data_IF_258032763870
#
_entry.id   IF_258032763870
#
_cell.length_a   1.000
_cell.length_b   1.000
_cell.length_c   1.000
_cell.angle_alpha   90.00
_cell.angle_beta   90.00
_cell.angle_gamma   90.00
#
_symmetry.space_group_name_H-M   'P 1'
#
loop_
_entity.id
_entity.type
_entity.pdbx_description
1 polymer ?
#
# COMPACT_ATOMS: atom_id res chain seq x y z
N UNK A 1 -4.67 21.58 -12.31
CA UNK A 1 -6.10 20.86 -11.93
C UNK A 1 -5.91 20.09 -12.63
N UNK A 2 -6.21 19.92 -13.82
CA UNK A 2 -6.26 18.57 -14.76
C UNK A 2 -5.15 17.66 -14.74
N UNK A 3 -3.59 18.39 -14.34
CA UNK A 3 -2.73 17.04 -14.68
C UNK A 3 -2.56 16.44 -13.46
N UNK A 4 -3.07 17.28 -12.09
CA UNK A 4 -3.55 16.33 -10.86
C UNK A 4 -4.45 15.27 -10.79
N UNK A 5 -5.24 15.22 -11.63
CA UNK A 5 -6.52 14.46 -11.46
C UNK A 5 -6.07 13.63 -12.66
N UNK A 6 -5.55 13.94 -13.58
CA UNK A 6 -4.49 12.04 -14.53
C UNK A 6 -3.66 11.51 -13.04
N UNK A 7 -3.01 12.42 -12.59
CA UNK A 7 -1.80 11.88 -11.92
C UNK A 7 -2.61 10.97 -10.76
N UNK A 8 -3.54 11.33 -9.94
CA UNK A 8 -4.17 10.83 -9.05
C UNK A 8 -4.92 9.51 -9.53
N UNK A 9 -5.62 9.62 -10.92
CA UNK A 9 -5.72 8.03 -11.68
C UNK A 9 -4.70 7.01 -11.58
N UNK A 10 -3.82 7.82 -12.06
CA UNK A 10 -2.36 7.32 -12.42
C UNK A 10 -1.52 6.45 -11.31
N UNK A 11 -2.28 6.55 -10.16
CA UNK A 11 -1.49 5.86 -8.93
C UNK A 11 -0.09 6.87 -8.09
N UNK A 12 -0.54 8.24 -8.73
CA UNK A 12 0.42 9.35 -8.57
C UNK A 12 -0.16 10.42 -7.53
N UNK A 13 0.80 10.77 -6.83
CA UNK A 13 0.96 12.04 -6.05
C UNK A 13 0.53 13.17 -6.71
N UNK A 14 -0.08 13.83 -6.32
CA UNK A 14 -0.89 15.53 -7.36
C UNK A 14 0.19 16.16 -7.20
N UNK A 15 0.62 17.42 -7.71
CA UNK A 15 0.83 18.28 -7.68
C UNK A 15 0.72 19.44 -6.61
N UNK A 16 1.54 19.79 -5.30
CA UNK A 16 1.14 20.45 -4.42
C UNK A 16 0.28 21.84 -5.23
N UNK A 17 -0.26 22.36 -4.55
CA UNK A 17 -0.86 23.81 -4.82
C UNK A 17 -2.22 23.67 -6.28
N UNK A 18 -2.36 22.77 -6.90
CA UNK A 18 -3.40 22.44 -7.68
C UNK A 18 -3.83 20.83 -7.72
N UNK A 19 -5.23 21.83 -6.84
CA UNK A 19 -6.30 20.60 -6.82
C UNK A 19 -6.45 19.73 -7.99
N UNK A 20 -6.43 18.47 -7.81
CA UNK A 20 -7.48 17.72 -9.23
C UNK A 20 -8.68 18.09 -8.87
N UNK A 21 -8.84 18.24 -10.92
CA UNK A 21 -9.77 18.24 -11.76
C UNK A 21 -10.21 17.50 -12.78
N UNK A 22 -11.26 16.77 -12.29
CA UNK A 22 -11.45 15.92 -13.11
C UNK A 22 -12.40 16.18 -14.57
N UNK A 23 -12.32 17.17 -14.69
CA UNK A 23 -12.55 17.33 -16.31
C UNK A 23 -11.42 17.85 -17.16
N UNK A 24 -11.17 16.36 -17.88
CA UNK A 24 -9.86 16.68 -18.46
C UNK A 24 -10.26 15.40 -19.96
N UNK A 25 -9.70 15.52 -21.35
CA UNK A 25 -9.90 14.71 -22.20
C UNK A 25 -8.80 13.43 -21.82
N UNK A 26 -8.95 12.29 -22.67
CA UNK A 26 -8.15 10.91 -22.83
C UNK A 26 -7.22 11.68 -23.10
N UNK A 27 -6.87 12.50 -24.28
CA UNK A 27 -5.52 12.93 -24.69
C UNK A 27 -4.48 13.12 -23.55
N UNK A 28 -5.14 14.11 -22.53
CA UNK A 28 -4.67 14.34 -21.55
C UNK A 28 -3.63 13.39 -20.58
N UNK A 29 -4.29 11.90 -20.37
CA UNK A 29 -4.08 11.37 -19.72
C UNK A 29 -3.01 10.47 -20.43
N UNK A 30 -2.50 9.88 -21.79
CA UNK A 30 -2.06 9.53 -22.66
C UNK A 30 -0.98 10.49 -22.92
N UNK A 31 -0.89 11.41 -22.86
CA UNK A 31 -0.05 12.21 -22.45
C UNK A 31 0.64 12.08 -21.54
N UNK A 32 0.48 12.44 -20.42
CA UNK A 32 0.89 12.33 -18.84
C UNK A 32 1.55 10.62 -18.71
N UNK A 33 0.77 9.62 -19.08
CA UNK A 33 1.38 8.51 -18.88
C UNK A 33 2.48 7.93 -19.65
N UNK A 34 2.61 8.79 -20.97
CA UNK A 34 3.94 9.21 -22.01
C UNK A 34 5.10 9.77 -20.85
N UNK A 35 4.75 10.49 -20.24
CA UNK A 35 5.72 11.57 -19.95
C UNK A 35 6.28 10.84 -18.68
N UNK A 36 5.28 9.78 -17.96
CA UNK A 36 5.88 8.93 -16.51
C UNK A 36 7.19 8.06 -17.13
N UNK A 37 6.66 7.45 -18.27
CA UNK A 37 7.53 6.42 -19.00
C UNK A 37 8.99 6.91 -19.42
N UNK A 38 8.91 8.01 -19.87
CA UNK A 38 10.43 8.98 -19.62
C UNK A 38 10.80 9.01 -19.19
N UNK A 39 10.41 9.23 -17.93
CA UNK A 39 11.13 10.01 -16.64
C UNK A 39 10.76 9.00 -15.49
N UNK A 40 10.86 7.49 -15.57
CA UNK A 40 11.02 6.74 -14.59
C UNK A 40 11.57 7.37 -12.90
N UNK A 41 12.30 8.62 -12.78
CA UNK A 41 12.65 9.05 -11.54
C UNK A 41 11.93 9.36 -10.74
N UNK A 42 10.43 9.95 -11.58
CA UNK A 42 9.05 10.34 -11.00
C UNK A 42 8.35 8.94 -10.14
N UNK A 43 8.52 7.81 -10.61
CA UNK A 43 7.71 7.00 -9.89
C UNK A 43 8.49 6.68 -9.19
N UNK A 44 9.71 6.41 -8.87
CA UNK A 44 10.71 5.95 -7.69
C UNK A 44 10.87 6.79 -6.83
N UNK A 45 10.19 7.65 -6.50
CA UNK A 45 10.12 8.85 -5.52
C UNK A 45 10.34 8.29 -4.56
N UNK A 46 10.89 8.08 -3.40
CA UNK A 46 11.06 7.69 -1.76
C UNK A 46 10.78 9.03 -1.07
N UNK A 47 10.08 9.07 -0.03
CA UNK A 47 10.18 10.13 0.82
C UNK A 47 11.31 10.30 1.40
N UNK A 48 11.52 11.77 1.17
CA UNK A 48 13.06 12.60 1.71
C UNK A 48 13.28 12.31 2.97
N UNK A 49 13.89 10.81 3.53
CA UNK A 49 14.56 11.28 4.94
C UNK A 49 14.77 12.13 5.31
N UNK A 50 14.51 13.44 6.32
CA UNK A 50 15.39 14.32 6.86
C UNK A 50 16.95 13.47 7.38
N UNK A 51 18.04 13.83 6.41
CA UNK A 51 18.86 13.22 6.91
C UNK A 51 19.47 13.59 8.27
N UNK A 52 19.17 12.47 9.16
CA UNK A 52 19.77 12.42 10.44
C UNK A 52 18.50 11.80 11.54
N UNK A 53 19.30 11.28 12.67
CA UNK A 53 19.37 10.60 13.22
C UNK A 53 17.77 10.82 14.35
N UNK A 54 17.08 11.23 13.71
CA UNK A 54 15.80 11.20 14.46
C UNK A 54 14.73 9.68 13.73
N UNK A 55 14.25 9.69 14.99
CA UNK A 55 12.92 8.26 14.88
C UNK A 55 12.28 9.00 13.79
N UNK A 56 11.97 7.92 13.05
CA UNK A 56 10.87 8.20 11.64
C UNK A 56 9.80 8.59 12.37
N UNK A 57 9.08 9.50 11.77
CA UNK A 57 7.95 10.37 12.65
C UNK A 57 6.70 9.30 12.31
N UNK A 58 5.87 9.02 13.86
CA UNK A 58 4.88 8.31 13.93
C UNK A 58 4.05 7.82 12.64
N UNK A 59 3.99 6.72 12.18
CA UNK A 59 2.79 6.09 10.94
C UNK A 59 1.28 6.23 11.67
N UNK A 60 1.11 7.25 11.02
CA UNK A 60 -0.72 7.45 11.48
C UNK A 60 -1.43 5.93 10.79
N UNK A 61 -2.10 5.74 11.22
CA UNK A 61 -3.08 4.56 11.20
C UNK A 61 -4.65 4.61 10.82
N UNK A 62 -5.12 5.29 10.10
CA UNK A 62 -6.71 5.52 10.18
C UNK A 62 -7.25 4.60 9.78
N UNK A 63 -8.75 5.02 9.78
CA UNK A 63 -10.10 3.37 9.48
C UNK A 63 -9.83 3.76 7.56
N UNK A 64 -9.93 2.17 7.61
CA UNK A 64 -10.20 1.94 5.78
C UNK A 64 -10.94 2.83 5.27
N UNK A 65 -11.03 3.00 4.11
CA UNK A 65 -12.05 3.57 3.12
C UNK A 65 -13.56 3.34 3.23
N UNK A 66 -13.28 1.44 3.26
CA UNK A 66 -14.73 0.97 3.21
C UNK A 66 -15.43 0.84 4.63
N UNK A 67 -14.76 1.47 5.92
CA UNK A 67 -15.41 1.41 7.49
C UNK A 67 -15.68 2.91 7.35
N UNK A 68 -15.30 4.04 6.48
CA UNK A 68 -15.82 5.05 6.81
C UNK A 68 -17.25 5.49 6.15
N UNK A 69 -17.83 6.48 6.89
CA UNK A 69 -18.97 6.81 6.89
C UNK A 69 -19.34 7.64 5.43
N UNK A 70 -18.13 8.37 4.86
CA UNK A 70 -17.94 9.04 3.74
C UNK A 70 -18.08 8.72 2.86
N UNK A 71 -19.14 9.64 1.80
CA UNK A 71 -19.59 8.90 0.49
C UNK A 71 -18.24 8.77 -0.32
N UNK A 72 -18.30 8.16 -1.32
CA UNK A 72 -16.42 8.14 -2.49
C UNK A 72 -16.81 9.16 -3.07
N UNK A 73 -15.45 9.47 -3.41
CA UNK A 73 -14.98 10.66 -4.35
C UNK A 73 -16.14 10.48 -5.63
N UNK A 74 -16.57 11.38 -6.14
CA UNK A 74 -17.36 11.42 -6.74
C UNK A 74 -16.77 11.10 -8.21
N UNK A 75 -15.44 10.90 -8.31
CA UNK A 75 -14.43 10.73 -9.42
C UNK A 75 -14.02 9.21 -9.84
N UNK A 76 -14.24 8.48 -8.25
CA UNK A 76 -14.17 7.02 -8.07
C UNK A 76 -13.72 6.50 -9.42
N UNK A 77 -14.91 5.88 -10.09
CA UNK A 77 -14.96 5.33 -11.18
C UNK A 77 -14.15 5.57 -12.25
N UNK A 78 -13.75 7.25 -12.34
CA UNK A 78 -13.01 7.31 -13.35
C UNK A 78 -11.61 7.31 -12.98
N UNK A 79 -11.21 7.39 -12.05
CA UNK A 79 -9.91 7.34 -11.30
C UNK A 79 -9.40 5.37 -11.25
N UNK A 80 -10.54 4.71 -10.58
CA UNK A 80 -9.89 2.94 -11.14
C UNK A 80 -9.95 2.66 -12.43
N UNK A 81 -11.15 3.18 -13.50
CA UNK A 81 -10.91 2.95 -15.19
C UNK A 81 -9.61 3.46 -15.34
N UNK A 82 -8.90 4.68 -15.55
CA UNK A 82 -7.76 5.28 -15.02
C UNK A 82 -6.50 4.13 -14.89
N UNK A 83 -6.71 4.08 -13.77
CA UNK A 83 -5.88 2.61 -12.93
C UNK A 83 -5.85 1.50 -13.33
N UNK A 84 -6.87 1.10 -13.83
CA UNK A 84 -7.26 0.22 -14.42
C UNK A 84 -6.24 -0.11 -16.29
N UNK A 85 -6.54 0.74 -16.90
CA UNK A 85 -6.06 1.30 -18.24
C UNK A 85 -4.44 0.95 -18.40
N UNK A 86 -4.39 1.52 -17.35
CA UNK A 86 -2.47 1.86 -17.10
C UNK A 86 -1.97 0.76 -16.39
N UNK A 87 -2.59 0.09 -15.57
CA UNK A 87 -1.88 -1.38 -14.93
C UNK A 87 -1.18 -0.32 -13.86
N UNK A 88 -2.02 0.08 -12.79
CA UNK A 88 -1.28 0.79 -11.88
C UNK A 88 -0.98 -0.33 -10.75
N UNK A 89 -1.88 -1.49 -10.77
CA UNK A 89 -1.56 -2.12 -9.36
C UNK A 89 0.02 -2.98 -9.82
N UNK A 90 0.01 -3.98 -11.07
CA UNK A 90 1.27 -4.07 -11.63
C UNK A 90 2.99 -3.60 -11.38
N UNK A 91 2.08 -1.97 -11.67
CA UNK A 91 3.40 -0.94 -11.65
C UNK A 91 3.94 -1.08 -10.11
N UNK A 92 2.77 -0.86 -9.31
CA UNK A 92 3.72 -0.63 -8.16
C UNK A 92 4.16 -2.07 -7.83
N UNK A 93 3.48 -3.19 -7.89
CA UNK A 93 3.45 -4.77 -7.51
C UNK A 93 5.59 -4.63 -7.63
N UNK A 94 5.82 -4.45 -9.23
CA UNK A 94 7.08 -5.00 -9.78
C UNK A 94 7.84 -3.88 -8.99
N UNK A 95 7.53 -2.81 -8.67
CA UNK A 95 8.12 -1.78 -7.77
C UNK A 95 8.85 -2.38 -6.74
N UNK A 96 10.17 -3.08 -6.72
CA UNK A 96 10.81 -3.60 -5.78
C UNK A 96 11.20 -2.55 -4.51
N UNK A 97 11.23 -1.81 -5.04
CA UNK A 97 11.97 -0.59 -4.01
C UNK A 97 11.14 0.58 -3.76
N UNK A 98 9.89 0.01 -3.74
CA UNK A 98 8.72 0.61 -3.20
C UNK A 98 8.08 -0.19 -1.78
N UNK A 99 8.23 -1.23 -2.77
CA UNK A 99 7.74 -2.58 -1.49
C UNK A 99 8.67 -2.90 -0.52
N UNK A 100 9.70 -2.98 -0.36
CA UNK A 100 10.68 -2.95 0.32
C UNK A 100 10.75 -1.65 1.45
N UNK A 101 10.63 -0.46 0.70
CA UNK A 101 10.80 0.99 1.41
C UNK A 101 9.30 0.93 2.38
N UNK A 102 8.23 0.42 1.86
CA UNK A 102 7.19 0.40 2.49
C UNK A 102 7.51 -0.82 3.67
N UNK A 103 7.57 -1.90 3.18
CA UNK A 103 8.07 -3.00 3.89
C UNK A 103 8.81 -2.64 5.86
N UNK A 104 10.25 -2.00 5.16
CA UNK A 104 10.81 -1.32 6.25
C UNK A 104 10.32 -0.13 6.81
N UNK A 105 9.70 0.77 6.50
CA UNK A 105 8.64 1.73 7.40
C UNK A 105 7.88 0.80 8.08
N UNK A 106 6.77 -0.16 7.95
CA UNK A 106 5.53 -0.84 8.68
C UNK A 106 6.60 -1.43 10.03
N UNK A 107 7.75 -2.33 9.28
CA UNK A 107 8.91 -3.10 10.65
C UNK A 107 9.37 -1.90 11.98
N UNK A 108 9.48 -0.62 11.24
CA UNK A 108 9.72 0.69 11.85
C UNK A 108 8.61 1.22 13.01
N UNK A 109 7.23 1.01 12.09
CA UNK A 109 6.45 1.39 12.75
C UNK A 109 6.29 0.27 14.38
N UNK A 110 6.24 -1.08 13.77
CA UNK A 110 5.40 -1.44 15.02
C UNK A 110 6.55 -1.75 15.74
N UNK A 111 7.83 -2.32 15.47
CA UNK A 111 9.05 -1.83 17.15
C UNK A 111 8.62 -0.97 17.51
N UNK A 112 8.39 0.02 17.15
CA UNK A 112 8.35 1.70 17.93
C UNK A 112 7.13 1.35 18.51
N UNK A 113 6.24 0.93 18.04
CA UNK A 113 4.57 0.83 18.92
C UNK A 113 4.85 -0.48 20.26
N UNK A 114 5.68 -0.95 19.87
CA UNK A 114 6.02 -2.05 20.90
C UNK A 114 7.03 -1.70 21.94
N UNK A 115 7.94 -0.73 21.64
CA UNK A 115 8.72 -0.15 22.86
C UNK A 115 7.86 0.84 23.55
N UNK A 116 7.31 1.57 22.56
CA UNK A 116 6.76 2.73 23.48
C UNK A 116 5.03 2.71 24.54
N UNK A 117 4.51 1.07 23.81
CA UNK A 117 3.71 0.22 25.42
C UNK A 117 4.93 -1.30 26.46
N UNK A 118 6.26 -0.66 26.32
CA UNK A 118 7.11 -1.23 27.54
C UNK A 118 7.05 -2.47 26.79
N UNK A 119 6.78 -3.03 25.52
CA UNK A 119 7.12 -4.18 25.22
C UNK A 119 8.57 -4.29 24.36
N UNK A 120 9.45 -3.94 25.09
CA UNK A 120 11.28 -3.85 24.12
C UNK A 120 11.43 -5.53 24.21
N UNK A 121 10.92 -6.47 24.47
CA UNK A 121 11.26 -7.42 24.85
C UNK A 121 10.43 -8.53 22.97
N UNK A 122 9.55 -7.65 22.99
CA UNK A 122 8.46 -8.13 21.80
C UNK A 122 9.27 -7.25 20.51
N UNK A 123 9.66 -6.14 20.88
CA UNK A 123 10.07 -5.56 19.64
C UNK A 123 11.61 -6.21 19.00
N UNK A 124 12.11 -6.76 19.63
CA UNK A 124 13.23 -7.09 19.41
C UNK A 124 12.98 -8.52 18.55
N UNK A 125 11.75 -9.28 19.18
CA UNK A 125 11.13 -10.22 18.27
C UNK A 125 10.36 -10.51 16.75
N UNK A 126 10.38 -8.64 16.38
CA UNK A 126 9.78 -8.11 15.35
C UNK A 126 10.93 -9.00 13.89
N UNK A 127 10.30 -9.54 13.11
CA UNK A 127 10.85 -10.09 11.83
C UNK A 127 10.83 -9.78 10.44
N UNK A 128 11.10 -9.74 9.32
CA UNK A 128 11.02 -9.63 8.24
C UNK A 128 11.11 -10.34 7.22
N UNK A 129 10.06 -11.47 7.26
CA UNK A 129 9.77 -12.79 6.76
C UNK A 129 10.22 -12.64 5.53
N UNK A 130 9.40 -12.09 4.68
CA UNK A 130 9.76 -12.13 2.90
C UNK A 130 10.94 -11.60 2.55
N UNK A 131 12.04 -10.87 3.43
CA UNK A 131 13.50 -10.64 2.98
C UNK A 131 14.11 -11.57 3.39
N UNK A 132 13.58 -12.23 4.78
CA UNK A 132 14.47 -13.36 5.85
C UNK A 132 14.21 -14.92 5.26
N UNK A 133 13.34 -15.12 4.61
CA UNK A 133 12.83 -16.65 4.24
C UNK A 133 11.97 -16.31 3.04
N UNK A 134 11.93 -15.80 2.50
CA UNK A 134 11.44 -15.63 0.99
C UNK A 134 9.81 -15.60 1.18
N UNK A 135 8.68 -15.06 0.12
CA UNK A 135 7.37 -15.11 -0.27
C UNK A 135 6.73 -15.72 -0.03
N UNK A 136 7.19 -17.05 0.50
CA UNK A 136 6.64 -18.28 0.58
C UNK A 136 5.17 -18.56 2.28
N UNK A 137 5.71 -17.09 3.06
CA UNK A 137 5.22 -17.54 4.12
C UNK A 137 3.78 -16.93 4.28
N UNK A 138 3.30 -16.11 3.29
CA UNK A 138 2.14 -15.13 3.12
C UNK A 138 1.51 -14.07 3.51
N UNK A 139 2.99 -13.71 4.19
CA UNK A 139 2.94 -12.12 4.97
C UNK A 139 4.81 -11.74 4.61
N UNK A 140 4.25 -10.28 4.82
CA UNK A 140 5.75 -9.77 4.74
C UNK A 140 6.96 -10.04 6.42
N UNK A 141 5.78 -9.42 7.50
CA UNK A 141 6.13 -9.07 8.71
C UNK A 141 5.53 -9.77 10.02
N UNK A 142 6.49 -10.55 10.65
CA UNK A 142 5.77 -11.18 11.67
C UNK A 142 6.21 -10.38 12.74
N UNK A 143 4.93 -9.58 13.84
CA UNK A 143 5.22 -8.64 14.79
C UNK A 143 4.17 -9.59 16.25
N UNK A 144 3.54 -8.25 17.05
CA UNK A 144 2.81 -8.97 17.96
C UNK A 144 1.88 -7.91 18.38
N UNK A 145 1.08 -8.03 19.09
CA UNK A 145 0.24 -7.39 19.82
C UNK A 145 0.63 -6.97 21.36
N UNK A 146 0.03 -5.96 21.82
CA UNK A 146 0.48 -5.74 23.16
C UNK A 146 0.48 -6.43 24.30
N UNK A 147 -0.37 -7.38 24.25
CA UNK A 147 -0.77 -8.62 24.71
C UNK A 147 0.07 -9.82 24.71
N UNK A 148 1.05 -9.63 23.83
CA UNK A 148 2.03 -10.82 22.94
C UNK A 148 1.10 -12.05 22.03
N UNK A 149 0.16 -11.78 21.50
CA UNK A 149 -0.50 -12.25 20.22
C UNK A 149 0.36 -11.90 19.19
N UNK A 150 0.64 -13.35 18.47
CA UNK A 150 0.94 -13.04 17.38
C UNK A 150 0.23 -12.16 15.87
N UNK A 151 0.99 -11.48 15.18
CA UNK A 151 0.53 -10.51 14.39
C UNK A 151 1.43 -10.59 13.26
N UNK A 152 0.67 -10.98 12.06
CA UNK A 152 1.22 -11.37 10.30
C UNK A 152 0.84 -10.15 9.65
N UNK A 153 1.72 -9.92 9.57
CA UNK A 153 1.20 -8.39 8.48
C UNK A 153 1.57 -8.31 7.15
N UNK A 154 0.60 -8.32 6.45
CA UNK A 154 1.03 -8.51 4.52
C UNK A 154 1.32 -6.51 4.21
N UNK A 155 2.14 -6.36 3.61
CA UNK A 155 2.28 -4.94 3.27
C UNK A 155 2.24 -4.44 1.71
N UNK A 156 0.84 -3.59 1.55
CA UNK A 156 0.74 -3.21 0.01
C UNK A 156 1.30 -1.55 0.47
N UNK A 157 1.94 -1.04 -0.79
CA UNK A 157 2.45 0.51 -0.94
C UNK A 157 2.10 0.72 -2.05
N UNK A 158 1.14 2.31 -1.84
CA UNK A 158 1.66 2.98 -3.08
C UNK A 158 2.10 4.26 -2.70
N UNK A 159 2.28 5.17 -3.77
CA UNK A 159 2.00 6.67 -4.33
C UNK A 159 0.86 7.14 -3.93
N UNK A 160 -0.02 6.56 -4.86
CA UNK A 160 -1.30 6.71 -5.04
C UNK A 160 -2.22 7.05 -3.52
N UNK A 161 -3.30 7.44 -3.52
CA UNK A 161 -4.35 7.50 -3.25
C UNK A 161 -4.88 6.35 -2.24
N UNK A 162 -5.65 6.76 -1.08
CA UNK A 162 -6.34 5.21 -0.49
C UNK A 162 -7.13 4.03 -0.94
N UNK A 163 -7.61 4.46 -1.98
CA UNK A 163 -8.40 3.64 -2.94
C UNK A 163 -7.74 2.69 -4.18
N UNK A 164 -6.25 2.95 -4.30
CA UNK A 164 -5.36 2.97 -5.40
C UNK A 164 -5.77 0.98 -5.66
N UNK A 165 -5.82 0.26 -6.69
CA UNK A 165 -5.94 -1.05 -6.60
C UNK A 165 -4.45 -1.32 -6.47
N UNK A 166 -4.29 -2.63 -5.77
CA UNK A 166 -3.07 -3.51 -5.72
C UNK A 166 -3.58 -4.87 -5.77
N UNK A 167 -2.70 -5.44 -6.17
CA UNK A 167 -2.65 -7.09 -6.20
C UNK A 167 -2.42 -8.05 -5.07
N UNK A 168 -3.34 -8.99 -4.82
CA UNK A 168 -3.23 -9.72 -3.85
C UNK A 168 -2.38 -11.04 -3.81
N UNK A 169 -1.88 -12.02 -3.82
CA UNK A 169 -0.94 -13.47 -4.13
C UNK A 169 -2.32 -14.29 -3.76
N UNK A 170 -2.61 -15.61 -4.65
CA UNK A 170 -3.25 -16.94 -3.69
C UNK A 170 -3.09 -16.97 -2.38
N UNK A 171 -1.60 -16.91 -2.49
CA UNK A 171 -1.23 -17.42 -0.91
C UNK A 171 -1.08 -16.57 -0.01
N UNK A 172 -0.90 -15.12 -0.18
CA UNK A 172 -1.83 -14.43 0.80
C UNK A 172 -3.17 -14.47 1.26
N UNK A 173 -4.07 -14.84 -0.03
CA UNK A 173 -5.21 -15.16 0.64
C UNK A 173 -5.73 -16.29 1.40
N UNK A 174 -4.82 -17.41 1.01
CA UNK A 174 -5.29 -18.79 1.75
C UNK A 174 -4.71 -18.47 3.43
N UNK A 175 -3.41 -18.11 3.43
CA UNK A 175 -2.73 -17.90 5.02
C UNK A 175 -3.64 -16.68 5.88
N UNK A 176 -4.40 -15.17 5.00
CA UNK A 176 -5.28 -14.71 5.48
C UNK A 176 -6.84 -15.15 6.05
N UNK A 177 -6.88 -16.49 5.60
CA UNK A 177 -8.35 -17.01 5.62
C UNK A 177 -8.21 -18.13 7.06
N UNK A 178 -6.94 -18.75 6.55
CA UNK A 178 -6.11 -19.60 7.46
C UNK A 178 -5.82 -19.07 9.21
N UNK A 179 -5.80 -17.90 9.61
CA UNK A 179 -5.04 -17.21 9.83
C UNK A 179 -5.66 -15.88 10.36
N UNK A 180 -7.04 -15.51 10.16
CA UNK A 180 -7.96 -14.64 10.62
C UNK A 180 -7.16 -13.74 11.73
N UNK A 181 -7.79 -14.25 12.91
CA UNK A 181 -7.16 -13.77 14.26
C UNK A 181 -5.92 -12.77 14.38
N UNK A 182 -4.77 -13.31 13.74
CA UNK A 182 -3.56 -12.85 13.74
C UNK A 182 -2.95 -12.11 12.49
N UNK A 183 -3.87 -12.30 11.46
CA UNK A 183 -3.36 -11.72 10.26
C UNK A 183 -3.88 -10.33 9.91
N UNK A 184 -3.30 -9.34 9.37
CA UNK A 184 -3.77 -8.53 8.66
C UNK A 184 -3.09 -7.57 7.21
N UNK A 185 -3.67 -7.01 6.29
CA UNK A 185 -2.85 -6.44 5.42
C UNK A 185 -2.65 -5.09 5.65
N UNK A 186 -1.85 -4.61 5.76
CA UNK A 186 -1.50 -3.24 6.16
C UNK A 186 -0.73 -2.18 4.80
N UNK A 187 -2.08 -1.40 4.36
CA UNK A 187 -2.11 -0.62 3.13
C UNK A 187 -1.70 0.94 3.28
N UNK A 188 -0.25 1.29 2.88
CA UNK A 188 0.34 2.21 2.89
C UNK A 188 0.46 2.92 1.64
N UNK A 189 -0.56 4.49 1.72
CA UNK A 189 -0.72 5.09 0.97
C UNK A 189 -0.13 6.86 0.83
N UNK A 190 0.37 7.40 -0.04
CA UNK A 190 0.68 8.49 -0.43
C UNK A 190 2.40 8.57 0.37
N UNK A 191 2.73 7.63 -0.34
CA UNK A 191 3.81 6.90 0.50
C UNK A 191 5.38 8.01 0.14
N UNK A 192 5.40 8.69 -0.84
CA UNK A 192 6.06 9.66 -1.17
C UNK A 192 6.53 10.92 -0.86
N UNK A 193 5.27 10.94 0.01
CA UNK A 193 4.88 12.65 0.27
C UNK A 193 4.50 12.45 2.07
N UNK A 194 3.47 12.28 2.42
CA UNK A 194 3.14 12.10 3.44
C UNK A 194 2.70 10.65 3.50
N UNK A 195 2.98 9.46 3.76
CA UNK A 195 2.21 8.06 3.99
C UNK A 195 1.33 8.16 5.44
N UNK A 196 0.81 7.58 5.05
CA UNK A 196 -0.15 7.12 5.63
C UNK A 196 -0.89 5.88 5.49
N UNK A 197 -1.36 4.95 6.64
CA UNK A 197 -1.77 3.93 6.42
C UNK A 197 -3.34 3.73 6.89
N UNK A 198 -3.91 2.31 6.63
CA UNK A 198 -4.72 1.69 7.61
C UNK A 198 -4.64 0.15 7.23
N UNK A 199 -5.39 -0.30 7.89
CA UNK A 199 -5.46 -2.19 8.10
C UNK A 199 -7.05 -3.11 7.70
N UNK A 200 -6.63 -3.89 6.92
CA UNK A 200 -7.91 -4.60 6.99
C UNK A 200 -7.58 -5.59 7.38
N UNK A 201 -8.40 -6.65 7.90
CA UNK A 201 -8.58 -8.11 8.82
C UNK A 201 -9.56 -8.83 7.87
N UNK A 202 -9.14 -10.12 7.82
CA UNK A 202 -10.19 -10.76 7.15
C UNK A 202 -11.38 -11.55 7.60
N UNK A 203 -13.00 -11.52 7.25
CA UNK A 203 -12.15 -12.08 5.92
C UNK A 203 -12.42 -10.60 5.26
N UNK A 204 -11.43 -10.62 4.28
CA UNK A 204 -11.17 -9.20 2.82
C UNK A 204 -12.38 -9.06 2.12
N UNK A 205 -12.98 -10.00 1.58
CA UNK A 205 -14.21 -10.25 1.15
C UNK A 205 -15.35 -8.95 1.80
N UNK A 206 -15.24 -8.60 2.55
CA UNK A 206 -16.16 -7.84 3.50
C UNK A 206 -15.48 -6.42 3.76
N UNK A 207 -14.35 -6.02 2.91
CA UNK A 207 -13.87 -4.84 2.98
C UNK A 207 -13.38 -4.48 1.61
N UNK A 208 -12.98 -5.36 0.94
CA UNK A 208 -12.78 -5.03 -0.76
C UNK A 208 -13.06 -6.10 -1.86
N UNK A 209 -13.45 -5.92 -2.67
CA UNK A 209 -13.52 -6.70 -3.80
C UNK A 209 -12.86 -7.58 -4.95
N UNK A 210 -12.15 -8.71 -4.94
CA UNK A 210 -11.52 -9.79 -5.65
C UNK A 210 -11.41 -9.61 -6.67
N UNK A 211 -10.60 -9.43 -7.88
CA UNK A 211 -11.42 -10.06 -9.26
C UNK A 211 -10.56 -10.51 -9.81
N UNK A 212 -10.44 -11.79 -10.16
CA UNK A 212 -9.18 -12.45 -10.80
C UNK A 212 -8.55 -12.15 -11.90
N UNK A 213 -7.52 -11.41 -11.89
CA UNK A 213 -6.02 -11.30 -12.99
C UNK A 213 -5.42 -12.80 -13.79
N UNK A 214 -4.78 -13.35 -12.44
CA UNK A 214 -3.74 -14.22 -12.78
C UNK A 214 -4.26 -15.89 -12.79
N UNK A 215 -4.15 -16.81 -13.58
CA UNK A 215 -4.90 -18.12 -13.36
C UNK A 215 -3.26 -19.02 -13.82
N UNK A 216 -2.83 -19.66 -12.47
CA UNK A 216 -1.87 -20.57 -12.98
C UNK A 216 -2.92 -21.99 -13.81
N UNK A 217 -1.64 -22.39 -14.62
CA UNK A 217 -2.49 -23.64 -15.41
C UNK A 217 -1.18 -24.71 -14.78
N UNK A 218 -1.65 -25.87 -14.49
CA UNK A 218 -1.20 -27.40 -14.10
C UNK A 218 -1.41 -28.32 -14.76
N UNK A 219 -0.41 -29.43 -14.61
CA UNK A 219 -1.06 -30.96 -15.38
C UNK A 219 -1.27 -31.79 -14.56
N UNK A 220 -1.85 -31.36 -13.26
CA UNK A 220 -2.06 -32.18 -11.81
C UNK A 220 -3.99 -32.56 -12.06
#
# INVERSE_FOLDING_TARGET
>A
QNISAVLKGLGEDWIPGYKPAFKFQTSLIDAVARWLAYNPEWLGRMPKTAAGLHEAAPLWVGPAPTLSNQPPPQELEQMLHVAAKFDVAGRDERNRALGRAGEERVMAHERANLKKVGREDLARKVRWVSEEDGDGAGYDIASFAPDGRSRLIEVKTTNGWERTPFYISRNELVVAEERRSEWCLFRLYHFSRAPKAFELHPPLEAHISLTPTTFQAGFD
#
